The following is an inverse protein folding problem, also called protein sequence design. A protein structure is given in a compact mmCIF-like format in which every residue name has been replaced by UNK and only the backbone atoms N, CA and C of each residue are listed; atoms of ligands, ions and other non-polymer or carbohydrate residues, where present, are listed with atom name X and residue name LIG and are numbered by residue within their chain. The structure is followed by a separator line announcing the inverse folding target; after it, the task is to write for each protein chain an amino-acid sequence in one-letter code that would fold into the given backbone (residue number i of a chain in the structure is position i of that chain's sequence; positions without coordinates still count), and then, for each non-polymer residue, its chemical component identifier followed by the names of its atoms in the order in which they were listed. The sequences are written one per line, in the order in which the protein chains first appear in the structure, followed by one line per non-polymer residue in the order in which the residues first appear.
data_IF_764689540221
#
_entry.id   IF_764689540221
#
_cell.length_a   1.000
_cell.length_b   1.000
_cell.length_c   1.000
_cell.angle_alpha   90.00
_cell.angle_beta   90.00
_cell.angle_gamma   90.00
#
_symmetry.space_group_name_H-M   'P 1'
#
loop_
_entity.id
_entity.type
_entity.pdbx_description
1 polymer ?
#
# COMPACT_ATOMS: atom_id res chain seq x y z
N UNK A 1 94.59 -45.78 2.48
CA UNK A 1 94.20 -45.93 1.28
C UNK A 1 92.49 -45.70 1.21
N UNK A 2 91.22 -44.94 0.68
CA UNK A 2 91.20 -43.67 0.41
C UNK A 2 89.82 -43.40 0.67
N UNK A 3 89.78 -42.06 1.49
CA UNK A 3 88.70 -41.22 1.53
C UNK A 3 86.97 -41.41 0.86
N UNK A 4 86.44 -40.66 2.03
CA UNK A 4 85.41 -39.76 1.60
C UNK A 4 83.83 -40.16 1.51
N UNK A 5 82.78 -39.94 1.85
CA UNK A 5 82.32 -39.09 2.79
C UNK A 5 81.02 -39.44 3.24
N UNK A 6 80.52 -38.88 3.99
CA UNK A 6 79.46 -38.27 4.64
C UNK A 6 78.14 -37.64 3.90
N UNK A 7 77.06 -37.73 4.05
CA UNK A 7 75.50 -37.17 3.55
C UNK A 7 74.38 -37.72 4.04
N UNK A 8 73.93 -36.95 5.21
CA UNK A 8 72.78 -37.44 5.82
C UNK A 8 71.43 -36.68 4.93
N UNK A 9 70.39 -37.74 4.39
CA UNK A 9 69.26 -37.18 4.10
C UNK A 9 67.69 -36.91 4.78
N UNK A 10 68.19 -35.64 5.36
CA UNK A 10 67.15 -34.69 5.62
C UNK A 10 65.53 -35.42 4.56
N UNK A 11 64.55 -36.16 5.21
CA UNK A 11 63.58 -36.13 4.42
C UNK A 11 62.78 -34.80 4.88
N UNK A 12 62.74 -33.95 3.56
CA UNK A 12 61.50 -32.96 3.45
C UNK A 12 60.08 -33.07 4.24
N UNK A 13 59.32 -33.11 4.98
CA UNK A 13 58.06 -32.97 4.95
C UNK A 13 57.24 -32.27 4.38
N UNK A 14 57.17 -32.62 3.48
CA UNK A 14 56.19 -31.81 2.21
C UNK A 14 54.83 -31.95 2.87
N UNK A 15 53.96 -31.18 3.34
CA UNK A 15 52.85 -30.63 3.96
C UNK A 15 52.22 -30.36 2.55
N UNK A 16 51.40 -31.33 2.24
CA UNK A 16 50.51 -31.14 1.17
C UNK A 16 49.22 -30.80 1.88
N UNK A 17 48.92 -29.10 1.67
CA UNK A 17 47.61 -28.44 2.06
C UNK A 17 47.06 -28.68 0.88
N UNK A 18 46.07 -30.19 1.07
CA UNK A 18 44.95 -30.60 0.11
C UNK A 18 44.41 -29.30 0.46
N UNK A 19 44.30 -28.20 -0.39
CA UNK A 19 43.16 -27.39 -0.68
C UNK A 19 41.93 -27.91 -0.61
N UNK A 20 41.31 -28.22 0.23
CA UNK A 20 39.88 -28.44 0.21
C UNK A 20 38.92 -27.56 -0.58
N UNK A 21 38.58 -27.38 -1.83
CA UNK A 21 37.44 -26.19 -2.35
C UNK A 21 36.59 -25.93 -0.97
N UNK A 22 36.57 -24.89 -0.54
CA UNK A 22 35.69 -24.68 0.09
C UNK A 22 34.08 -24.94 -0.65
N UNK A 23 32.86 -25.43 -0.24
CA UNK A 23 32.05 -25.65 -1.09
C UNK A 23 31.01 -24.64 -0.52
N UNK A 24 30.93 -23.29 -0.84
CA UNK A 24 30.33 -21.87 -0.57
C UNK A 24 29.47 -21.56 -1.57
N UNK A 25 28.70 -22.23 -2.80
CA UNK A 25 27.21 -21.87 -2.63
C UNK A 25 26.19 -23.12 -2.46
N UNK A 26 26.03 -23.20 -1.13
CA UNK A 26 24.64 -24.39 -1.35
C UNK A 26 23.94 -24.17 -0.41
N UNK A 27 23.62 -22.65 -0.01
CA UNK A 27 22.73 -22.68 1.13
C UNK A 27 21.66 -21.86 0.58
N UNK A 28 21.49 -21.06 -0.44
CA UNK A 28 20.04 -20.51 -0.84
C UNK A 28 19.58 -21.03 -1.93
N UNK A 29 20.12 -22.13 -2.54
CA UNK A 29 19.46 -23.07 -3.17
C UNK A 29 18.51 -24.53 -2.43
N UNK A 30 18.50 -24.25 -1.30
CA UNK A 30 17.57 -24.96 -0.41
C UNK A 30 16.26 -25.54 -0.56
N UNK A 31 16.23 -26.57 -0.97
CA UNK A 31 14.70 -26.79 -1.08
C UNK A 31 13.75 -26.88 0.27
N UNK A 32 12.91 -25.61 0.02
CA UNK A 32 12.22 -25.73 1.47
C UNK A 32 10.76 -26.42 1.14
N UNK A 33 10.45 -26.95 0.00
CA UNK A 33 8.88 -27.70 -0.23
C UNK A 33 8.90 -28.05 -1.97
N UNK A 34 8.24 -28.69 -2.07
CA UNK A 34 8.01 -29.46 -3.26
C UNK A 34 6.33 -29.35 -3.45
N UNK A 35 5.98 -28.84 -4.72
CA UNK A 35 4.58 -28.65 -5.03
C UNK A 35 4.46 -29.49 -6.46
N UNK A 36 4.14 -30.52 -6.15
CA UNK A 36 3.87 -31.48 -7.43
C UNK A 36 5.31 -31.36 -8.31
N UNK A 37 5.57 -31.10 -9.37
CA UNK A 37 6.80 -31.05 -9.75
C UNK A 37 7.77 -30.15 -9.89
N UNK A 38 7.20 -28.88 -8.78
CA UNK A 38 7.54 -27.59 -8.85
C UNK A 38 8.52 -27.52 -7.78
N UNK A 39 9.46 -27.08 -7.28
CA UNK A 39 10.43 -26.36 -6.22
C UNK A 39 10.05 -24.86 -5.40
N UNK A 40 10.37 -25.17 -4.15
CA UNK A 40 10.46 -24.08 -3.65
C UNK A 40 11.76 -23.94 -3.09
N UNK A 41 12.46 -22.93 -3.19
CA UNK A 41 13.88 -22.91 -2.87
C UNK A 41 13.76 -21.86 -1.78
N UNK A 42 14.94 -21.66 -1.01
CA UNK A 42 15.22 -20.56 0.44
C UNK A 42 15.14 -19.11 -0.81
N UNK A 43 15.61 -18.99 -1.58
CA UNK A 43 16.13 -18.46 -2.38
C UNK A 43 14.86 -17.53 -2.86
N UNK A 44 13.93 -18.00 -3.27
CA UNK A 44 12.56 -17.80 -3.62
C UNK A 44 11.65 -17.37 -2.56
N UNK A 45 12.13 -18.01 -1.29
CA UNK A 45 11.31 -17.19 -0.33
C UNK A 45 11.86 -15.81 0.38
N UNK A 46 13.40 -15.45 0.10
CA UNK A 46 14.29 -14.56 0.65
C UNK A 46 13.66 -13.69 -0.79
N UNK A 47 14.16 -13.82 -1.86
CA UNK A 47 13.69 -12.82 -3.04
C UNK A 47 11.92 -12.28 -2.95
N UNK A 48 11.30 -13.20 -2.77
CA UNK A 48 9.86 -12.85 -2.62
C UNK A 48 9.53 -11.60 -1.06
N UNK A 49 10.19 -12.36 -0.15
CA UNK A 49 10.59 -11.16 1.00
C UNK A 49 11.02 -9.72 0.61
N UNK A 50 12.24 -9.91 0.52
CA UNK A 50 12.63 -8.78 -0.51
C UNK A 50 12.16 -7.93 -1.01
N UNK A 51 11.59 -7.77 -2.60
CA UNK A 51 10.49 -8.08 -3.12
C UNK A 51 9.69 -6.99 -2.68
N UNK A 52 8.87 -7.45 -1.67
CA UNK A 52 8.09 -7.19 -0.35
C UNK A 52 8.49 -5.57 0.27
N UNK A 53 9.91 -5.89 1.26
CA UNK A 53 10.58 -4.73 1.84
C UNK A 53 10.66 -3.60 0.77
N UNK A 54 11.39 -3.70 -0.11
CA UNK A 54 11.46 -3.01 -1.15
C UNK A 54 10.08 -1.81 -1.78
N UNK A 55 9.09 -2.32 -1.92
CA UNK A 55 7.84 -1.19 -1.92
C UNK A 55 7.12 -0.68 -0.79
N UNK A 56 7.43 -1.29 0.14
CA UNK A 56 7.01 -1.07 1.47
C UNK A 56 7.74 0.42 1.63
N UNK A 57 9.02 0.08 1.72
CA UNK A 57 9.96 1.33 2.01
C UNK A 57 9.64 2.61 0.64
N UNK A 58 9.43 2.02 -0.66
CA UNK A 58 8.75 2.90 -1.44
C UNK A 58 7.43 4.29 -1.44
N UNK A 59 7.20 3.31 -0.37
CA UNK A 59 5.44 3.80 -0.15
C UNK A 59 6.14 4.66 1.34
N UNK A 60 6.88 4.61 1.94
CA UNK A 60 7.12 5.43 2.53
C UNK A 60 6.82 5.08 4.16
N UNK A 61 6.42 3.39 4.12
CA UNK A 61 6.22 3.14 5.69
C UNK A 61 7.05 2.61 6.77
N UNK A 62 6.36 2.96 8.18
CA UNK A 62 7.94 3.25 8.95
C UNK A 62 8.39 1.96 9.34
N UNK A 63 9.77 2.07 9.45
CA UNK A 63 10.36 0.83 9.34
C UNK A 63 9.69 -0.07 10.78
N UNK A 64 9.39 0.27 12.15
CA UNK A 64 9.07 -0.81 12.79
C UNK A 64 7.82 -1.63 12.16
N UNK A 65 6.80 -0.87 11.31
CA UNK A 65 6.00 -1.90 10.70
C UNK A 65 6.33 -2.81 10.01
N UNK A 66 7.23 -2.11 8.94
CA UNK A 66 8.24 -2.69 7.99
C UNK A 66 8.62 -4.17 8.49
N UNK A 67 9.23 -3.94 9.52
CA UNK A 67 10.23 -5.35 10.48
C UNK A 67 8.84 -6.05 10.64
N UNK A 68 7.73 -5.81 11.16
CA UNK A 68 6.59 -6.63 11.64
C UNK A 68 6.18 -7.46 10.23
N UNK A 69 6.11 -6.87 9.40
CA UNK A 69 5.75 -7.54 7.99
C UNK A 69 6.83 -8.35 7.76
N UNK A 70 7.83 -8.08 7.39
CA UNK A 70 8.73 -8.99 7.03
C UNK A 70 8.77 -10.11 7.98
N UNK A 71 8.49 -9.89 9.47
CA UNK A 71 8.81 -11.37 10.11
C UNK A 71 7.58 -12.14 9.50
N UNK A 72 6.34 -11.73 9.17
CA UNK A 72 5.05 -12.48 9.22
C UNK A 72 5.63 -13.27 7.64
N UNK A 73 6.22 -12.28 6.63
CA UNK A 73 6.41 -13.17 5.54
C UNK A 73 7.65 -14.37 5.53
N UNK A 74 8.27 -14.12 6.48
CA UNK A 74 9.66 -14.96 6.95
C UNK A 74 9.08 -16.06 7.28
N UNK A 75 7.60 -15.95 8.14
CA UNK A 75 6.80 -17.34 8.83
C UNK A 75 6.13 -18.12 7.66
N UNK A 76 4.83 -16.94 7.48
CA UNK A 76 4.16 -17.54 6.31
C UNK A 76 4.19 -17.51 5.14
N UNK A 77 5.47 -17.05 4.38
CA UNK A 77 6.10 -16.49 2.72
C UNK A 77 5.60 -18.08 2.31
N UNK A 78 6.60 -19.36 2.81
CA UNK A 78 6.40 -20.53 2.18
C UNK A 78 5.34 -21.11 2.08
N UNK A 79 4.04 -21.06 2.46
CA UNK A 79 2.86 -20.99 2.93
C UNK A 79 2.37 -20.38 1.08
N UNK A 80 2.45 -19.09 1.37
CA UNK A 80 2.20 -18.36 0.53
C UNK A 80 2.63 -18.97 -0.98
N UNK A 81 3.82 -19.10 -1.34
CA UNK A 81 4.83 -19.44 -2.28
C UNK A 81 3.55 -21.29 -2.46
N UNK A 82 3.53 -22.09 -2.11
CA UNK A 82 3.17 -23.05 -1.97
C UNK A 82 1.41 -22.82 -2.66
N UNK A 83 1.15 -22.15 -2.54
CA UNK A 83 0.11 -21.54 -3.03
C UNK A 83 0.07 -20.99 -4.22
N UNK A 84 1.25 -20.34 -4.70
CA UNK A 84 1.37 -19.90 -6.23
C UNK A 84 1.53 -20.86 -6.71
N UNK A 85 2.23 -21.64 -6.53
CA UNK A 85 3.29 -22.96 -6.81
C UNK A 85 1.69 -23.79 -8.13
N UNK A 86 0.57 -23.66 -7.05
CA UNK A 86 -0.42 -24.94 -7.04
C UNK A 86 -1.17 -23.87 -8.20
N UNK A 87 -1.54 -22.51 -7.94
CA UNK A 87 -2.44 -22.26 -9.08
C UNK A 87 -1.94 -22.04 -10.09
N UNK A 88 -0.29 -21.95 -10.05
CA UNK A 88 0.22 -22.10 -11.39
C UNK A 88 0.18 -23.37 -11.95
N UNK A 89 0.16 -24.69 -11.14
CA UNK A 89 0.25 -25.85 -11.96
C UNK A 89 -1.00 -25.92 -12.40
N UNK A 90 -2.09 -25.34 -11.53
CA UNK A 90 -3.65 -25.45 -12.21
C UNK A 90 -3.62 -25.24 -13.68
N UNK A 91 -3.18 -23.49 -13.59
CA UNK A 91 -3.59 -22.57 -14.88
C UNK A 91 -2.78 -23.60 -16.05
N UNK A 92 -1.14 -24.59 -15.65
CA UNK A 92 -0.90 -25.13 -16.95
C UNK A 92 -1.21 -26.54 -17.12
N UNK A 93 -2.25 -27.04 -16.27
CA UNK A 93 -2.84 -28.31 -16.63
C UNK A 93 -4.31 -28.04 -17.61
N UNK A 94 -4.64 -26.63 -17.36
CA UNK A 94 -5.76 -26.03 -18.05
C UNK A 94 -5.16 -25.73 -19.47
N UNK A 95 -4.11 -25.79 -19.61
CA UNK A 95 -3.45 -25.52 -21.12
C UNK A 95 -3.52 -24.03 -20.95
N UNK A 96 -3.44 -23.32 -19.77
CA UNK A 96 -3.59 -21.63 -20.26
C UNK A 96 -1.94 -20.90 -21.26
N UNK A 97 -2.44 -20.47 -22.33
CA UNK A 97 -1.20 -19.80 -22.36
C UNK A 97 -1.42 -18.11 -22.66
N UNK A 98 -0.22 -17.59 -22.63
CA UNK A 98 -0.41 -16.20 -21.87
C UNK A 98 0.17 -15.21 -23.24
N UNK A 99 -0.33 -14.47 -24.17
CA UNK A 99 0.06 -13.81 -25.48
C UNK A 99 1.58 -13.11 -24.76
N UNK A 100 2.63 -13.00 -25.67
CA UNK A 100 3.68 -12.61 -25.98
C UNK A 100 3.44 -10.76 -25.75
N UNK A 101 2.50 -10.60 -26.44
CA UNK A 101 1.98 -8.88 -26.52
C UNK A 101 1.68 -8.41 -24.98
N UNK A 102 1.03 -9.50 -24.10
CA UNK A 102 0.79 -8.92 -22.56
C UNK A 102 1.75 -8.68 -22.14
N UNK A 103 2.68 -9.44 -21.66
CA UNK A 103 4.58 -9.52 -21.61
C UNK A 103 4.98 -8.35 -21.47
N UNK A 104 4.87 -8.34 -22.77
CA UNK A 104 5.22 -7.38 -23.65
C UNK A 104 5.00 -5.50 -22.94
N UNK A 105 3.69 -5.54 -22.71
CA UNK A 105 2.79 -4.33 -22.33
C UNK A 105 3.47 -4.02 -21.03
N UNK A 106 3.32 -5.28 -20.10
CA UNK A 106 3.74 -5.37 -18.60
C UNK A 106 4.98 -5.07 -18.61
N UNK A 107 5.96 -5.41 -19.30
CA UNK A 107 7.87 -4.98 -19.62
C UNK A 107 7.69 -3.73 -19.58
N UNK A 108 7.17 -2.59 -20.79
CA UNK A 108 6.97 -1.63 -20.89
C UNK A 108 7.06 -0.73 -19.37
N UNK A 109 5.62 -0.91 -19.10
CA UNK A 109 5.31 -0.34 -17.67
C UNK A 109 6.24 -0.13 -17.02
N UNK A 110 6.97 -1.56 -16.75
CA UNK A 110 7.89 -1.56 -16.15
C UNK A 110 9.31 -0.63 -15.96
N UNK A 111 9.56 -0.58 -17.21
CA UNK A 111 10.70 0.12 -18.21
C UNK A 111 10.17 1.98 -17.73
N UNK A 112 8.89 2.18 -18.12
CA UNK A 112 8.44 3.74 -17.72
C UNK A 112 8.80 3.73 -16.15
N UNK A 113 8.24 2.97 -15.27
CA UNK A 113 8.77 3.12 -13.63
C UNK A 113 10.00 3.30 -13.15
N UNK A 114 11.10 2.60 -14.00
CA UNK A 114 12.68 2.61 -13.72
C UNK A 114 13.16 3.87 -14.47
N UNK A 115 12.28 4.37 -15.62
CA UNK A 115 12.98 5.64 -16.44
C UNK A 115 13.74 5.09 -17.69
N UNK A 116 14.34 4.28 -17.91
CA UNK A 116 14.47 3.03 -19.08
C UNK A 116 14.80 1.36 -19.01
N UNK A 117 15.10 0.89 -19.88
CA UNK A 117 15.34 -0.71 -20.30
C UNK A 117 16.89 -0.31 -19.31
N UNK A 118 17.69 0.05 -19.74
CA UNK A 118 19.09 -0.12 -19.16
C UNK A 118 18.76 -0.23 -18.00
N UNK A 119 18.46 1.29 -17.17
CA UNK A 119 17.60 0.84 -15.71
C UNK A 119 17.69 -0.14 -15.02
N UNK A 120 16.86 -0.74 -16.05
CA UNK A 120 15.53 -1.95 -15.30
C UNK A 120 17.07 -3.41 -15.65
N UNK A 121 17.28 -3.30 -16.61
CA UNK A 121 18.88 -4.18 -16.89
C UNK A 121 19.60 -4.16 -16.18
N UNK A 122 20.14 -2.91 -15.04
CA UNK A 122 21.37 -2.68 -14.57
C UNK A 122 20.70 -3.23 -13.23
N UNK A 123 19.32 -2.97 -12.57
CA UNK A 123 18.97 -3.47 -11.63
C UNK A 123 18.62 -4.75 -11.46
N UNK A 124 18.05 -5.41 -12.40
CA UNK A 124 17.95 -7.21 -13.15
C UNK A 124 19.24 -8.12 -12.32
N UNK A 125 20.30 -6.82 -12.90
CA UNK A 125 22.00 -7.97 -12.64
C UNK A 125 22.12 -7.67 -11.59
N UNK A 126 22.10 -6.36 -11.23
CA UNK A 126 22.54 -6.57 -9.52
C UNK A 126 21.83 -7.39 -8.68
N UNK A 127 20.66 -7.84 -8.70
CA UNK A 127 19.78 -8.69 -7.96
C UNK A 127 19.87 -10.31 -8.55
N UNK A 128 21.03 -10.33 -9.57
CA UNK A 128 21.51 -11.86 -10.23
C UNK A 128 20.37 -12.37 -10.75
N UNK A 129 19.58 -11.43 -11.72
CA UNK A 129 18.41 -11.98 -12.51
C UNK A 129 18.48 -11.09 -13.48
N UNK A 130 17.62 -11.90 -14.99
CA UNK A 130 17.90 -11.76 -16.34
C UNK A 130 16.73 -11.03 -17.12
N UNK A 131 16.80 -10.24 -18.15
CA UNK A 131 15.66 -9.93 -18.60
C UNK A 131 14.69 -11.08 -18.94
N UNK A 132 15.06 -12.15 -19.41
CA UNK A 132 14.67 -13.61 -19.35
C UNK A 132 13.38 -13.35 -18.17
N UNK A 133 14.48 -13.58 -17.23
CA UNK A 133 13.88 -14.58 -16.02
C UNK A 133 12.36 -13.51 -15.56
N UNK A 134 12.45 -12.02 -15.57
CA UNK A 134 11.52 -11.20 -15.74
C UNK A 134 10.14 -11.40 -16.72
N UNK A 135 10.63 -11.81 -17.85
CA UNK A 135 9.83 -11.65 -18.93
C UNK A 135 8.98 -13.36 -18.45
N UNK A 136 9.73 -14.89 -17.34
CA UNK A 136 8.98 -15.41 -17.13
C UNK A 136 8.36 -15.39 -16.01
N UNK A 137 8.32 -14.72 -15.27
CA UNK A 137 8.17 -14.08 -14.18
C UNK A 137 6.85 -13.58 -14.14
N UNK A 138 6.78 -12.27 -15.57
CA UNK A 138 5.56 -11.46 -15.99
C UNK A 138 4.77 -12.72 -16.50
N UNK A 139 4.57 -13.96 -17.19
CA UNK A 139 4.45 -14.81 -17.45
C UNK A 139 3.49 -15.29 -16.63
N UNK A 140 4.51 -15.99 -15.64
CA UNK A 140 3.52 -16.72 -14.56
C UNK A 140 2.66 -16.04 -14.10
N UNK A 141 2.97 -14.77 -13.54
CA UNK A 141 1.73 -13.76 -12.91
C UNK A 141 0.56 -13.57 -13.75
N UNK A 142 1.12 -13.30 -15.00
CA UNK A 142 -0.54 -13.43 -15.90
C UNK A 142 -1.24 -14.46 -15.94
N UNK A 143 -0.74 -16.07 -16.13
CA UNK A 143 -1.29 -16.58 -15.68
C UNK A 143 -1.88 -17.39 -14.22
N UNK A 144 -1.36 -17.13 -13.36
CA UNK A 144 -1.86 -17.15 -12.33
C UNK A 144 -3.26 -16.05 -11.82
N UNK A 145 -3.10 -14.62 -12.72
CA UNK A 145 -4.07 -13.65 -12.70
C UNK A 145 -4.96 -14.50 -13.60
N UNK A 146 -5.15 -14.79 -15.06
CA UNK A 146 -5.90 -15.59 -15.67
C UNK A 146 -6.75 -16.71 -15.30
N UNK A 147 -6.09 -17.74 -14.38
CA UNK A 147 -6.77 -19.16 -13.77
C UNK A 147 -7.20 -18.19 -12.74
N UNK A 148 -7.21 -17.34 -11.47
CA UNK A 148 -7.79 -16.86 -10.69
C UNK A 148 -9.15 -16.36 -10.84
N UNK A 149 -8.84 -15.42 -12.17
CA UNK A 149 -10.02 -15.12 -12.91
C UNK A 149 -10.89 -15.56 -13.14
N UNK A 150 -10.59 -16.63 -13.84
CA UNK A 150 -11.75 -18.12 -14.61
C UNK A 150 -12.23 -19.06 -13.52
N UNK A 151 -11.19 -19.45 -12.79
CA UNK A 151 -11.58 -20.31 -11.55
C UNK A 151 -12.84 -19.94 -10.46
N UNK A 152 -12.71 -18.39 -10.07
CA UNK A 152 -13.07 -18.17 -8.99
C UNK A 152 -13.80 -16.51 -9.36
N UNK A 153 -12.89 -15.74 -10.05
CA UNK A 153 -13.58 -14.32 -10.22
C UNK A 153 -14.91 -14.12 -10.91
N UNK A 154 -15.00 -14.95 -12.48
CA UNK A 154 -16.21 -15.19 -13.38
C UNK A 154 -17.08 -15.72 -12.67
N UNK A 155 -17.32 -16.73 -11.50
CA UNK A 155 -17.96 -17.60 -11.10
C UNK A 155 -19.18 -17.10 -9.90
N UNK A 156 -18.32 -15.73 -9.23
CA UNK A 156 -18.83 -14.53 -8.53
C UNK A 156 -19.99 -13.94 -9.18
N UNK A 157 -21.43 -14.20 -8.77
CA UNK A 157 -22.72 -13.33 -8.95
C UNK A 157 -23.05 -12.28 -7.45
N UNK A 158 -23.04 -11.35 -7.54
CA UNK A 158 -23.60 -10.80 -6.19
C UNK A 158 -25.25 -10.32 -7.45
N UNK A 159 -25.97 -10.64 -6.34
CA UNK A 159 -27.83 -10.32 -6.66
C UNK A 159 -28.00 -8.77 -6.34
N UNK A 160 -28.41 -7.98 -6.83
CA UNK A 160 -28.81 -6.64 -6.62
C UNK A 160 -29.71 -6.85 -5.38
N UNK A 161 -30.44 -7.69 -5.08
CA UNK A 161 -31.13 -7.87 -3.93
C UNK A 161 -30.05 -7.68 -2.90
N UNK A 162 -28.90 -8.46 -2.36
CA UNK A 162 -27.97 -8.60 -1.77
C UNK A 162 -27.37 -7.01 -1.26
N UNK A 163 -27.26 -6.68 -2.06
CA UNK A 163 -27.20 -5.03 -1.95
C UNK A 163 -28.20 -4.27 -1.44
N UNK A 164 -29.15 -4.20 -1.51
CA UNK A 164 -30.48 -3.81 -0.55
C UNK A 164 -30.49 -4.17 0.49
N UNK A 165 -30.26 -5.63 0.61
CA UNK A 165 -30.50 -6.14 2.29
C UNK A 165 -29.19 -5.75 2.59
N UNK A 166 -28.00 -5.91 1.84
CA UNK A 166 -26.88 -4.85 3.09
C UNK A 166 -26.78 -3.74 3.38
N UNK A 167 -27.29 -2.92 2.32
CA UNK A 167 -27.62 -1.30 2.91
C UNK A 167 -28.78 -1.16 3.20
N UNK A 168 -30.41 -1.85 3.89
CA UNK A 168 -30.84 -1.85 5.13
C UNK A 168 -30.67 -2.20 6.03
N UNK A 169 -29.89 -3.37 6.12
CA UNK A 169 -28.91 -3.79 7.27
C UNK A 169 -28.20 -3.21 8.19
N UNK A 170 -27.42 -2.59 7.38
CA UNK A 170 -26.03 -1.61 7.48
C UNK A 170 -26.06 -0.27 7.39
N UNK A 171 -27.14 0.44 7.14
CA UNK A 171 -27.81 1.69 7.19
C UNK A 171 -26.79 3.00 7.68
N UNK A 172 -26.63 2.32 9.27
CA UNK A 172 -26.19 3.75 10.14
C UNK A 172 -24.60 3.62 9.66
N UNK A 173 -24.36 2.55 9.09
CA UNK A 173 -22.49 2.97 8.19
C UNK A 173 -22.68 3.66 7.50
N UNK A 174 -23.56 4.34 7.04
CA UNK A 174 -23.84 5.07 5.63
C UNK A 174 -23.99 6.54 6.04
N UNK A 175 -24.07 6.44 7.28
CA UNK A 175 -24.72 8.22 7.89
C UNK A 175 -23.21 8.85 7.71
N UNK A 176 -23.75 10.63 7.30
CA UNK A 176 -22.27 11.05 7.27
C UNK A 176 -22.68 11.84 8.34
N UNK A 177 -21.98 12.59 9.00
CA UNK A 177 -22.22 13.57 9.53
C UNK A 177 -22.14 14.83 8.97
N UNK A 178 -22.61 16.01 9.34
CA UNK A 178 -22.89 17.30 9.04
C UNK A 178 -21.03 17.87 8.64
N UNK A 179 -20.96 18.75 7.60
CA UNK A 179 -19.90 19.04 7.28
C UNK A 179 -20.52 20.69 7.16
N UNK A 180 -19.42 21.45 7.17
CA UNK A 180 -19.52 22.59 7.22
C UNK A 180 -18.42 23.50 6.43
N UNK A 181 -18.39 24.00 5.44
CA UNK A 181 -16.72 24.77 4.53
C UNK A 181 -17.29 25.75 5.11
N UNK A 182 -15.99 26.27 5.74
CA UNK A 182 -15.54 27.67 5.98
C UNK A 182 -14.50 28.47 5.63
N UNK A 183 -14.57 29.43 5.36
CA UNK A 183 -13.73 30.57 5.06
C UNK A 183 -13.01 31.17 6.85
N UNK A 184 -11.91 31.15 6.94
CA UNK A 184 -11.47 31.79 8.31
C UNK A 184 -10.55 32.96 8.11
N UNK A 185 -10.46 34.20 8.68
CA UNK A 185 -9.33 35.17 8.84
C UNK A 185 -8.81 34.90 10.43
N UNK A 186 -7.42 34.58 10.56
CA UNK A 186 -6.65 34.33 12.04
C UNK A 186 -5.81 35.58 12.56
N UNK A 187 -6.22 36.78 13.47
CA UNK A 187 -5.46 37.54 13.59
C UNK A 187 -4.80 37.20 15.24
N UNK A 188 -3.25 36.55 15.10
CA UNK A 188 -2.35 36.51 16.34
C UNK A 188 -2.70 37.72 17.32
N UNK A 189 -2.67 37.57 18.58
CA UNK A 189 -2.28 38.48 19.35
C UNK A 189 -1.04 38.79 19.98
N UNK A 190 0.17 37.89 19.88
CA UNK A 190 1.28 38.27 19.77
C UNK A 190 1.45 38.75 21.42
N UNK A 191 2.24 39.91 21.11
CA UNK A 191 3.01 40.28 21.79
C UNK A 191 2.19 41.77 22.84
N UNK A 192 0.79 41.93 21.89
CA UNK A 192 0.26 43.15 21.76
C UNK A 192 -0.94 42.73 21.40
N UNK A 193 -2.31 42.81 22.48
CA UNK A 193 -3.54 42.73 22.01
C UNK A 193 -4.49 43.40 21.67
N UNK A 194 -4.01 44.75 22.12
CA UNK A 194 -4.73 45.94 21.23
C UNK A 194 -4.42 46.35 19.40
N UNK A 195 -3.42 46.23 19.70
CA UNK A 195 -2.67 45.92 18.03
C UNK A 195 -4.01 44.96 17.13
N UNK A 196 -3.83 43.65 17.61
CA UNK A 196 -4.67 42.40 16.56
C UNK A 196 -6.21 43.28 17.13
N UNK A 197 -6.80 43.90 17.78
CA UNK A 197 -8.09 44.49 17.79
C UNK A 197 -8.24 45.28 16.56
N UNK A 198 -7.37 45.94 16.45
CA UNK A 198 -7.57 47.13 15.69
C UNK A 198 -7.13 46.76 14.07
N UNK A 199 -6.33 45.46 14.15
CA UNK A 199 -6.61 45.05 12.66
C UNK A 199 -7.63 44.44 12.56
N UNK A 200 -8.70 43.76 13.27
CA UNK A 200 -9.67 43.47 13.39
C UNK A 200 -11.24 44.09 12.98
N UNK A 201 -10.61 45.09 13.59
CA UNK A 201 -11.68 46.36 13.48
C UNK A 201 -11.44 46.85 12.00
N UNK A 202 -10.43 46.76 11.56
CA UNK A 202 -9.78 47.08 9.97
C UNK A 202 -10.63 46.14 9.13
N UNK A 203 -10.83 44.92 9.26
CA UNK A 203 -11.09 43.66 8.54
C UNK A 203 -12.48 43.87 8.33
N UNK A 204 -13.67 43.96 9.86
CA UNK A 204 -15.10 44.59 9.83
C UNK A 204 -15.35 46.01 8.95
N UNK A 205 -14.67 46.44 9.04
CA UNK A 205 -14.63 47.94 8.36
C UNK A 205 -15.05 47.72 7.06
N UNK A 206 -13.95 46.67 6.45
CA UNK A 206 -13.69 46.56 5.03
C UNK A 206 -14.77 45.25 4.42
N UNK A 207 -15.22 44.66 5.83
CA UNK A 207 -16.33 43.51 5.51
C UNK A 207 -17.75 44.49 4.84
N UNK A 208 -17.91 45.37 5.85
CA UNK A 208 -18.86 46.13 5.90
C UNK A 208 -19.29 47.24 5.00
N UNK A 209 -17.96 47.26 4.14
CA UNK A 209 -18.01 47.92 3.11
C UNK A 209 -18.07 47.03 1.51
N UNK A 210 -18.06 45.84 1.95
CA UNK A 210 -18.27 45.19 0.90
C UNK A 210 -17.44 44.25 -0.14
N UNK A 211 -16.09 44.18 0.81
CA UNK A 211 -14.83 43.83 0.32
C UNK A 211 -15.07 42.48 0.57
N UNK A 212 -14.72 41.31 -0.40
CA UNK A 212 -14.74 39.99 -0.60
C UNK A 212 -14.70 39.42 0.42
N UNK A 213 -15.05 38.56 1.55
CA UNK A 213 -14.27 37.59 2.21
C UNK A 213 -12.75 37.25 1.94
N UNK A 214 -12.86 36.50 0.99
CA UNK A 214 -11.58 35.67 0.47
C UNK A 214 -10.78 36.36 0.50
N UNK A 215 -10.87 37.59 -0.59
CA UNK A 215 -9.44 38.86 -0.41
C UNK A 215 -9.01 39.11 0.66
N UNK A 216 -9.82 39.13 1.83
CA UNK A 216 -9.44 39.45 3.24
C UNK A 216 -8.25 38.46 3.56
N UNK A 217 -8.99 37.27 3.94
CA UNK A 217 -8.32 36.28 4.03
C UNK A 217 -6.87 36.31 3.55
N UNK A 218 -7.09 36.57 2.37
CA UNK A 218 -5.22 36.33 1.67
C UNK A 218 -4.20 37.21 1.96
N UNK A 219 -5.41 38.98 2.45
CA UNK A 219 -4.49 39.51 2.16
C UNK A 219 -4.01 40.15 4.38
N UNK A 220 -5.00 39.49 5.23
CA UNK A 220 -4.75 39.83 6.70
C UNK A 220 -4.89 38.65 7.41
N UNK A 221 -5.40 37.07 6.92
CA UNK A 221 -5.12 36.20 7.69
C UNK A 221 -3.35 35.54 8.00
N UNK A 222 -2.99 35.48 9.36
CA UNK A 222 -1.56 34.95 9.63
C UNK A 222 -2.17 33.65 9.93
N UNK A 223 -3.03 32.47 10.12
CA UNK A 223 -3.48 31.15 9.31
C UNK A 223 -3.97 30.72 8.03
N UNK A 224 -3.64 29.42 7.56
CA UNK A 224 -4.53 28.75 6.95
C UNK A 224 -5.78 28.73 6.44
N UNK A 225 -6.75 28.92 6.10
CA UNK A 225 -8.55 28.80 5.91
C UNK A 225 -8.88 27.26 6.71
N UNK A 226 -9.33 27.60 7.89
CA UNK A 226 -10.11 26.14 7.98
C UNK A 226 -10.51 24.92 6.89
N UNK A 227 -11.27 25.97 5.78
CA UNK A 227 -11.76 24.84 5.31
C UNK A 227 -13.13 23.62 5.43
N UNK A 228 -12.91 22.52 5.26
CA UNK A 228 -14.30 21.58 5.26
C UNK A 228 -14.08 20.95 6.99
N UNK A 229 -14.58 21.46 7.77
CA UNK A 229 -14.86 20.33 9.21
C UNK A 229 -16.06 19.38 9.38
N UNK A 230 -15.77 18.68 10.32
CA UNK A 230 -17.01 18.18 10.88
C UNK A 230 -17.11 18.14 12.23
N UNK A 231 -17.96 17.83 13.03
CA UNK A 231 -17.90 17.85 14.54
C UNK A 231 -17.01 17.52 15.37
N UNK A 232 -16.32 18.21 16.28
CA UNK A 232 -15.58 17.33 16.83
C UNK A 232 -13.51 17.82 16.57
N UNK A 233 -14.18 18.51 15.41
CA UNK A 233 -12.74 19.39 14.66
C UNK A 233 -12.36 20.25 15.23
N UNK A 234 -13.24 20.77 15.73
CA UNK A 234 -12.75 22.45 16.59
C UNK A 234 -13.03 22.79 17.72
N UNK A 235 -12.33 23.76 18.53
CA UNK A 235 -12.50 23.89 19.88
C UNK A 235 -14.40 23.98 20.16
N UNK A 236 -14.81 23.25 21.38
CA UNK A 236 -16.16 23.63 21.60
C UNK A 236 -17.07 24.60 21.37
N UNK A 237 -16.43 25.76 21.76
CA UNK A 237 -16.82 27.23 22.07
C UNK A 237 -17.06 27.83 20.24
N UNK A 238 -16.05 27.52 19.82
CA UNK A 238 -15.95 27.59 17.74
C UNK A 238 -16.70 27.18 17.31
N UNK A 239 -17.07 25.57 17.56
CA UNK A 239 -17.98 24.88 16.94
C UNK A 239 -19.71 25.10 17.34
N UNK A 240 -19.80 25.31 18.38
CA UNK A 240 -21.00 26.23 18.88
C UNK A 240 -21.35 27.31 17.74
N UNK A 241 -20.78 28.36 17.45
CA UNK A 241 -20.58 29.04 16.32
C UNK A 241 -20.68 29.09 14.78
N UNK A 242 -19.72 28.17 14.82
CA UNK A 242 -19.93 27.57 13.37
C UNK A 242 -21.38 27.24 12.92
N UNK A 243 -21.36 25.93 13.24
CA UNK A 243 -22.16 25.47 13.12
C UNK A 243 -23.95 25.55 13.28
N UNK A 244 -24.12 26.85 13.72
CA UNK A 244 -25.52 27.53 13.76
C UNK A 244 -25.41 28.78 12.63
N UNK A 245 -24.17 29.23 11.67
CA UNK A 245 -24.54 29.85 10.44
C UNK A 245 -24.93 29.52 9.67
N UNK A 246 -25.71 30.64 8.93
CA UNK A 246 -26.19 30.49 7.89
C UNK A 246 -25.46 30.34 6.36
N UNK A 247 -26.03 30.01 5.38
CA UNK A 247 -24.88 30.43 4.18
C UNK A 247 -24.32 31.59 4.01
N UNK A 248 -22.98 31.87 3.51
CA UNK A 248 -22.67 33.51 3.64
C UNK A 248 -22.42 34.78 4.88
N UNK A 249 -23.22 33.69 6.08
CA UNK A 249 -23.08 34.52 7.08
C UNK A 249 -21.55 34.37 7.82
N UNK A 250 -21.18 35.55 8.47
CA UNK A 250 -20.08 36.11 9.61
C UNK A 250 -20.48 35.86 10.19
N UNK A 251 -19.26 35.01 11.14
CA UNK A 251 -19.21 34.86 12.40
C UNK A 251 -19.03 36.08 13.35
N UNK A 252 -20.18 36.14 14.64
CA UNK A 252 -19.14 37.14 15.36
C UNK A 252 -17.89 36.73 15.62
N UNK A 253 -17.17 37.76 16.24
CA UNK A 253 -15.74 37.78 16.73
C UNK A 253 -15.15 36.48 18.13
N UNK A 254 -14.47 35.65 17.09
CA UNK A 254 -13.85 34.21 18.44
C UNK A 254 -12.62 34.67 18.59
N UNK A 255 -13.12 35.19 20.32
CA UNK A 255 -11.71 35.06 20.81
C UNK A 255 -11.08 33.94 21.54
N UNK A 256 -9.43 33.40 21.23
CA UNK A 256 -8.91 32.32 21.51
C UNK A 256 -7.66 32.79 22.65
N UNK A 257 -7.04 31.73 23.02
CA UNK A 257 -5.97 32.60 23.86
C UNK A 257 -4.72 33.11 22.94
N UNK A 258 -4.38 32.79 21.59
CA UNK A 258 -3.51 33.20 21.04
C UNK A 258 -3.71 34.03 19.91
N UNK A 259 -5.27 34.45 19.58
CA UNK A 259 -5.88 35.41 19.05
C UNK A 259 -7.16 35.20 19.05
N UNK A 260 -7.55 36.10 17.24
CA UNK A 260 -9.12 35.94 17.32
C UNK A 260 -9.34 35.86 15.94
N UNK A 261 -10.44 35.01 15.87
CA UNK A 261 -10.84 34.94 14.81
C UNK A 261 -12.04 35.09 14.17
N UNK A 262 -12.35 34.91 12.84
CA UNK A 262 -13.61 35.74 12.11
C UNK A 262 -13.57 34.93 11.05
N UNK A 263 -15.15 33.75 11.19
CA UNK A 263 -15.30 32.31 10.27
C UNK A 263 -16.84 33.25 9.24
N UNK A 264 -16.61 32.19 7.70
CA UNK A 264 -17.57 32.55 6.72
C UNK A 264 -17.88 31.45 6.45
N UNK A 265 -19.39 31.14 6.70
CA UNK A 265 -19.75 29.78 6.05
C UNK A 265 -19.84 29.94 4.68
N UNK A 266 -19.19 28.84 3.95
CA UNK A 266 -19.36 29.10 2.13
C UNK A 266 -20.03 27.74 2.16
N UNK A 267 -20.01 26.70 2.72
CA UNK A 267 -21.28 25.31 2.12
C UNK A 267 -21.59 24.97 3.57
N UNK A 268 -22.66 24.16 3.53
CA UNK A 268 -23.10 23.30 4.26
C UNK A 268 -23.14 21.84 3.80
N UNK A 269 -23.34 20.89 4.65
CA UNK A 269 -23.91 19.39 3.98
C UNK A 269 -24.33 18.82 5.29
N UNK A 270 -25.64 18.53 5.24
CA UNK A 270 -26.25 18.65 6.76
C UNK A 270 -25.97 16.90 6.81
N UNK A 271 -26.18 16.36 8.30
CA UNK A 271 -25.94 15.52 8.49
C UNK A 271 -26.77 14.31 7.56
N UNK A 272 -26.96 13.13 7.29
CA UNK A 272 -27.75 12.46 6.04
C UNK A 272 -27.18 11.09 6.14
N UNK A 273 -27.98 10.04 6.09
CA UNK A 273 -27.65 8.25 5.96
C UNK A 273 -27.65 8.72 3.87
N UNK A 274 -26.58 8.64 3.71
CA UNK A 274 -26.50 8.17 2.38
C UNK A 274 -27.15 7.33 1.36
N UNK A 275 -28.22 7.86 0.60
CA UNK A 275 -28.90 6.75 -0.33
C UNK A 275 -28.24 5.52 -0.76
N UNK A 276 -28.78 4.23 -1.30
CA UNK A 276 -28.67 3.46 -1.90
C UNK A 276 -28.33 3.33 -2.98
N UNK A 277 -28.75 4.30 -3.87
CA UNK A 277 -28.08 4.88 -5.33
C UNK A 277 -26.56 5.16 -4.80
N UNK A 278 -26.56 6.30 -4.29
CA UNK A 278 -24.72 6.82 -3.97
C UNK A 278 -24.13 5.96 -3.32
N UNK A 279 -24.40 4.88 -2.94
CA UNK A 279 -23.47 3.83 -2.11
C UNK A 279 -23.37 2.96 -3.04
N UNK A 280 -24.32 1.82 -3.68
CA UNK A 280 -24.49 0.82 -4.68
C UNK A 280 -23.57 0.04 -5.00
N UNK A 281 -22.33 0.89 -5.35
CA UNK A 281 -21.28 0.69 -6.30
C UNK A 281 -20.41 0.03 -5.47
N UNK A 282 -19.91 1.05 -3.51
CA UNK A 282 -19.24 0.03 -2.66
C UNK A 282 -20.08 -0.80 -2.53
N UNK A 283 -21.25 -0.91 -1.97
CA UNK A 283 -22.35 -2.40 -1.31
C UNK A 283 -21.23 -3.85 -1.71
N UNK A 284 -21.69 -3.16 -3.71
CA UNK A 284 -21.26 -4.43 -4.64
C UNK A 284 -20.28 -4.32 -4.07
N UNK A 285 -19.31 -3.68 -4.54
CA UNK A 285 -17.48 -4.03 -4.54
C UNK A 285 -17.27 -4.57 -2.72
N UNK A 286 -17.98 -4.28 -1.61
CA UNK A 286 -17.95 -4.74 -0.53
C UNK A 286 -18.19 -6.36 -0.39
N UNK A 287 -19.66 -7.05 -1.35
CA UNK A 287 -19.96 -8.15 -1.17
C UNK A 287 -19.34 -9.05 -2.31
N UNK A 288 -18.83 -8.22 -3.39
CA UNK A 288 -18.18 -9.08 -4.25
C UNK A 288 -16.71 -9.90 -3.80
N UNK A 289 -16.03 -8.60 -3.24
CA UNK A 289 -14.69 -8.85 -2.14
C UNK A 289 -14.75 -9.76 -1.09
N UNK A 290 -15.92 -9.95 -0.11
CA UNK A 290 -16.33 -11.31 0.65
C UNK A 290 -16.34 -12.42 0.08
N UNK A 291 -17.41 -12.67 -1.14
CA UNK A 291 -17.65 -13.69 -2.02
C UNK A 291 -16.36 -14.08 -2.23
N UNK A 292 -15.64 -13.35 -3.28
CA UNK A 292 -13.90 -13.72 -3.59
C UNK A 292 -13.27 -14.30 -3.19
N UNK A 293 -12.86 -13.74 -1.67
CA UNK A 293 -11.95 -14.62 -0.56
C UNK A 293 -12.74 -15.51 -0.07
N UNK A 294 -13.89 -15.97 -0.23
CA UNK A 294 -14.61 -17.02 0.51
C UNK A 294 -14.46 -18.18 -0.78
N UNK A 295 -14.42 -17.93 -1.79
CA UNK A 295 -14.66 -18.72 -2.94
C UNK A 295 -13.03 -19.07 -3.33
N UNK A 296 -11.88 -18.05 -3.24
CA UNK A 296 -10.57 -18.19 -3.67
C UNK A 296 -10.18 -19.06 -2.66
N UNK A 297 -10.34 -18.94 -1.68
CA UNK A 297 -9.82 -19.64 0.04
C UNK A 297 -10.18 -21.09 -0.62
N UNK A 298 -11.66 -21.47 -0.76
CA UNK A 298 -12.39 -22.96 -1.08
C UNK A 298 -11.73 -23.51 -2.12
N UNK A 299 -11.42 -22.67 -2.87
CA UNK A 299 -10.67 -23.53 -4.47
C UNK A 299 -9.27 -23.44 -4.08
N UNK A 300 -8.46 -23.02 -3.67
CA UNK A 300 -7.12 -22.99 -2.72
C UNK A 300 -6.74 -24.70 -2.33
N UNK A 301 -7.71 -24.29 -0.90
CA UNK A 301 -7.85 -25.71 -0.29
C UNK A 301 -8.41 -26.84 -0.96
N UNK A 302 -8.63 -26.90 -1.71
CA UNK A 302 -9.21 -27.51 -2.65
C UNK A 302 -7.84 -28.32 -3.68
N UNK A 303 -7.29 -27.40 -4.31
CA UNK A 303 -5.78 -27.64 -5.03
C UNK A 303 -5.08 -27.72 -3.99
N UNK A 304 -4.77 -27.72 -2.66
CA UNK A 304 -4.01 -28.37 -1.75
C UNK A 304 -3.99 -29.74 -1.21
N UNK A 305 -5.69 -30.13 -1.91
CA UNK A 305 -6.24 -31.53 -1.45
C UNK A 305 -5.50 -32.70 -2.42
N UNK A 306 -5.80 -32.08 -3.76
CA UNK A 306 -5.88 -32.76 -5.14
C UNK A 306 -4.07 -33.00 -5.07
N UNK A 307 -3.23 -32.08 -4.35
CA UNK A 307 -1.79 -31.57 -5.47
C UNK A 307 -0.61 -32.66 -4.01
N UNK A 308 0.39 -33.47 -4.58
CA UNK A 308 1.25 -33.60 -3.68
C UNK A 308 2.25 -32.49 -3.08
N UNK A 309 2.15 -32.40 -1.85
CA UNK A 309 2.84 -31.35 -1.26
C UNK A 309 3.70 -31.64 0.10
N UNK A 310 5.36 -31.69 -0.38
CA UNK A 310 6.17 -32.06 1.23
C UNK A 310 7.28 -31.07 1.29
N UNK A 311 6.80 -30.49 2.42
CA UNK A 311 7.59 -29.38 3.11
C UNK A 311 8.62 -30.38 3.64
N UNK A 312 10.11 -29.63 3.01
CA UNK A 312 11.04 -30.28 3.78
C UNK A 312 11.84 -29.01 4.98
N UNK A 313 11.95 -29.53 6.14
CA UNK A 313 12.31 -28.87 7.15
C UNK A 313 13.54 -29.71 7.44
#
# INVERSE_FOLDING_TARGET
MSHRTQWTLTTCLTLLLVFRPNPAPAIEDAIIAVVNDELITLKDLKDYVQSTYVSLVAEGMPDAQIQEVMKDMEINGTIKLIEDKLILSQANTLGLQVREALVDERLETLKTKYGSEQKLVDALIKNGATLTDLRNKIRDQLKIKFVVDHEVKDKIFVNPQEVTEYYENNKQQFARQERINLESIFVGYKEDKDAAKGKVDEILKKIGEGVEFSSLVKEYSEAPSVGVVEHGQLLPEVEKIVFNLSLHEISPLVETDNGIFIFRLIGNSPAEIASLESVKDRIYETIFNEKFRKQFRRWVDQLKKDAYIEIKQ
#
